data_IF_003678867862
#
_entry.id   IF_003678867862
#
_cell.length_a   1.000
_cell.length_b   1.000
_cell.length_c   1.000
_cell.angle_alpha   90.00
_cell.angle_beta   90.00
_cell.angle_gamma   90.00
#
_symmetry.space_group_name_H-M   'P 1'
#
loop_
_entity.id
_entity.type
_entity.pdbx_description
1 polymer ?
#
# COMPACT_ATOMS: atom_id res chain seq x y z
N UNK A 1 9.16 -9.48 14.60
CA UNK A 1 8.76 -8.58 13.08
C UNK A 1 9.64 -7.62 13.52
N UNK A 2 10.60 -7.26 12.04
CA UNK A 2 11.30 -5.56 12.31
C UNK A 2 10.54 -4.76 11.14
N UNK A 3 11.43 -3.72 11.14
CA UNK A 3 10.38 -2.64 10.31
C UNK A 3 10.58 -3.35 9.17
N UNK A 4 11.10 -3.86 8.39
CA UNK A 4 11.41 -3.98 7.35
C UNK A 4 10.26 -5.31 6.69
N UNK A 5 9.80 -6.39 7.92
CA UNK A 5 8.94 -7.09 7.33
C UNK A 5 7.69 -7.15 7.61
N UNK A 6 7.76 -5.51 8.34
CA UNK A 6 6.26 -4.71 8.31
C UNK A 6 5.50 -4.56 7.39
N UNK A 7 6.03 -4.29 6.13
CA UNK A 7 5.68 -4.53 5.00
C UNK A 7 5.72 -5.22 3.67
N UNK A 8 4.97 -5.41 3.17
CA UNK A 8 5.26 -6.71 2.06
C UNK A 8 4.79 -6.33 0.59
N UNK A 9 5.57 -6.46 -0.30
CA UNK A 9 4.97 -5.75 -1.69
C UNK A 9 4.59 -7.36 -2.07
N UNK A 10 3.27 -7.33 -2.76
CA UNK A 10 2.69 -8.73 -3.56
C UNK A 10 3.25 -8.40 -5.09
N UNK A 11 2.86 -9.33 -5.95
CA UNK A 11 3.23 -9.06 -7.27
C UNK A 11 2.20 -8.29 -8.35
N UNK A 12 2.58 -7.83 -9.09
CA UNK A 12 1.92 -6.84 -9.97
C UNK A 12 1.02 -7.10 -10.83
N UNK A 13 0.32 -7.13 -11.31
CA UNK A 13 -1.05 -7.64 -12.24
C UNK A 13 -1.09 -6.74 -13.51
N UNK A 14 -1.18 -6.91 -14.80
CA UNK A 14 -1.48 -6.42 -16.02
C UNK A 14 -0.44 -5.76 -17.18
N UNK A 15 -0.58 -4.70 -18.00
CA UNK A 15 0.40 -4.47 -18.77
C UNK A 15 1.87 -3.86 -18.62
N UNK A 16 2.51 -3.73 -19.24
CA UNK A 16 4.31 -2.90 -19.00
C UNK A 16 4.26 -1.44 -19.60
N UNK A 17 2.92 -0.81 -19.71
CA UNK A 17 2.33 0.69 -20.11
C UNK A 17 2.00 1.69 -19.14
N UNK A 18 2.16 2.66 -19.55
CA UNK A 18 1.40 3.79 -18.63
C UNK A 18 2.84 4.27 -17.54
N UNK A 19 2.30 5.52 -16.58
CA UNK A 19 3.39 5.70 -16.39
C UNK A 19 3.53 5.04 -14.52
N UNK A 20 4.85 4.70 -14.14
CA UNK A 20 4.61 4.12 -12.66
C UNK A 20 4.24 4.92 -11.57
N UNK A 21 3.36 4.35 -10.81
CA UNK A 21 2.85 5.21 -9.12
C UNK A 21 3.88 3.84 -8.28
N UNK A 22 4.19 4.55 -6.95
CA UNK A 22 3.86 3.69 -5.92
C UNK A 22 3.71 4.26 -4.23
N UNK A 23 2.86 4.02 -3.45
CA UNK A 23 2.91 4.10 -2.28
C UNK A 23 3.42 4.29 -0.91
N UNK A 24 4.50 2.87 -1.84
CA UNK A 24 5.43 1.90 -0.76
C UNK A 24 6.54 3.15 0.04
N UNK A 25 6.66 4.66 -0.09
CA UNK A 25 7.36 5.74 0.86
C UNK A 25 6.68 5.77 1.52
N UNK A 26 5.28 5.86 2.00
CA UNK A 26 3.99 6.60 2.58
C UNK A 26 3.41 5.13 3.59
N UNK A 27 3.78 4.06 3.26
CA UNK A 27 3.15 2.60 3.79
C UNK A 27 3.75 2.24 4.92
N UNK A 28 3.59 2.16 6.24
CA UNK A 28 3.75 1.78 7.68
C UNK A 28 3.02 1.05 8.45
N UNK A 29 3.52 0.56 9.20
CA UNK A 29 2.64 -0.52 10.13
C UNK A 29 1.76 0.23 11.31
N UNK A 30 1.03 -0.27 11.48
CA UNK A 30 0.15 0.45 12.47
C UNK A 30 -0.97 1.68 11.49
N UNK A 31 -0.63 1.42 10.62
CA UNK A 31 -1.84 2.93 9.71
C UNK A 31 -3.36 2.18 9.90
N UNK A 32 -4.33 3.05 9.75
CA UNK A 32 -5.36 3.08 9.87
C UNK A 32 -6.44 3.75 8.61
N UNK A 33 -6.92 2.46 7.79
CA UNK A 33 -7.17 2.98 6.28
C UNK A 33 -8.67 3.45 6.81
N UNK A 34 -9.02 4.17 6.44
CA UNK A 34 -10.85 5.05 6.56
C UNK A 34 -11.52 4.38 5.24
N UNK A 35 -10.76 4.37 4.23
CA UNK A 35 -11.77 3.92 2.85
C UNK A 35 -11.01 3.42 1.78
N UNK A 36 -11.52 3.19 0.86
CA UNK A 36 -11.35 2.47 -0.62
C UNK A 36 -12.24 2.96 -1.50
N UNK A 37 -11.96 3.98 -2.71
CA UNK A 37 -13.09 4.39 -3.55
C UNK A 37 -12.27 3.54 -5.01
N UNK A 38 -13.22 3.19 -5.86
CA UNK A 38 -12.88 2.74 -7.34
C UNK A 38 -13.89 3.65 -8.15
N UNK A 39 -13.12 3.94 -9.71
CA UNK A 39 -13.56 4.77 -11.07
C UNK A 39 -13.96 3.62 -11.64
N UNK A 40 -14.94 2.94 -12.09
CA UNK A 40 -15.17 2.06 -13.11
C UNK A 40 -16.20 1.58 -14.00
N UNK A 41 -16.01 1.56 -15.04
CA UNK A 41 -17.20 1.38 -16.05
C UNK A 41 -16.52 -0.30 -17.12
N UNK A 42 -16.44 -0.22 -17.94
CA UNK A 42 -16.01 -1.89 -18.34
C UNK A 42 -14.32 -2.34 -17.70
N UNK A 43 -13.98 -1.24 -17.61
CA UNK A 43 -12.45 -1.22 -16.81
C UNK A 43 -12.25 -0.32 -15.72
N UNK A 44 -11.04 -0.62 -15.07
CA UNK A 44 -10.96 -0.19 -13.51
C UNK A 44 -10.04 1.29 -13.91
N UNK A 45 -10.60 2.51 -13.99
CA UNK A 45 -10.60 4.09 -14.59
C UNK A 45 -9.58 3.99 -13.62
N UNK A 46 -9.50 4.30 -11.85
CA UNK A 46 -8.97 4.91 -11.14
C UNK A 46 -9.50 4.60 -9.64
N UNK A 47 -8.39 4.52 -8.92
CA UNK A 47 -8.66 4.02 -6.94
C UNK A 47 -7.83 5.28 -6.27
N UNK A 48 -8.95 5.30 -5.31
CA UNK A 48 -8.28 5.94 -3.72
C UNK A 48 -8.34 5.11 -2.83
N UNK A 49 -6.95 5.20 -2.31
CA UNK A 49 -7.47 4.77 -0.75
C UNK A 49 -6.92 6.02 0.50
N UNK A 50 -7.63 6.01 1.34
CA UNK A 50 -7.56 6.74 2.36
C UNK A 50 -7.20 6.67 3.76
N UNK A 51 -5.97 7.11 4.13
CA UNK A 51 -5.35 6.64 5.59
C UNK A 51 -5.75 7.60 6.23
N UNK A 52 -6.37 7.75 7.38
CA UNK A 52 -6.42 8.52 8.44
C UNK A 52 -6.01 8.65 9.27
N UNK A 53 -4.82 7.70 9.99
CA UNK A 53 -4.11 7.38 10.92
C UNK A 53 -2.69 6.94 10.85
N UNK A 54 -1.58 6.93 11.51
CA UNK A 54 -1.51 8.09 12.89
C UNK A 54 -1.39 9.25 11.79
N UNK A 55 -1.27 9.31 10.56
CA UNK A 55 -1.09 10.58 9.41
C UNK A 55 -2.03 10.41 8.54
N UNK A 56 -2.75 11.32 7.65
CA UNK A 56 -3.82 11.35 6.74
C UNK A 56 -2.91 11.58 5.37
N UNK A 57 -3.36 10.32 4.67
CA UNK A 57 -2.83 9.96 3.45
C UNK A 57 -3.96 10.16 2.08
N UNK A 58 -3.81 10.42 1.51
CA UNK A 58 -4.62 10.10 -0.12
C UNK A 58 -4.34 9.57 -1.14
N UNK A 59 -3.94 8.45 -1.47
CA UNK A 59 -3.48 8.08 -2.54
C UNK A 59 -4.25 7.65 -3.81
N UNK A 60 -4.04 8.55 -4.65
CA UNK A 60 -4.87 8.39 -5.71
C UNK A 60 -4.23 8.21 -7.28
N UNK A 61 -4.67 6.99 -8.01
CA UNK A 61 -4.04 6.27 -9.28
C UNK A 61 -4.99 6.63 -9.92
N UNK A 62 -4.79 6.79 -11.37
CA UNK A 62 -5.62 6.65 -12.46
C UNK A 62 -6.43 7.86 -13.12
N UNK A 63 -7.56 7.79 -14.12
CA UNK A 63 -8.64 8.82 -14.10
C UNK A 63 -9.89 8.76 -13.26
N UNK A 64 -10.59 9.27 -13.65
CA UNK A 64 -12.22 9.62 -12.95
C UNK A 64 -13.17 9.15 -13.64
N UNK A 65 -12.87 8.41 -14.86
CA UNK A 65 -13.96 8.04 -15.64
C UNK A 65 -14.77 6.77 -15.22
N UNK A 66 -15.73 6.47 -15.79
CA UNK A 66 -16.85 5.46 -15.44
C UNK A 66 -18.06 6.09 -14.19
N UNK A 67 -18.03 4.74 -13.13
CA UNK A 67 -19.01 5.16 -11.86
C UNK A 67 -18.07 5.05 -10.89
N UNK A 68 -18.09 5.98 -9.63
CA UNK A 68 -17.49 5.93 -8.87
C UNK A 68 -18.38 5.01 -7.68
N UNK A 69 -17.29 3.87 -6.86
CA UNK A 69 -17.92 3.55 -5.76
C UNK A 69 -17.13 3.84 -3.99
N UNK A 70 -17.21 3.73 -3.26
CA UNK A 70 -16.64 3.80 -2.13
C UNK A 70 -16.98 2.53 -0.59
N UNK A 71 -16.04 2.11 -0.78
CA UNK A 71 -16.41 1.53 0.99
C UNK A 71 -15.54 2.35 2.21
N UNK A 72 -16.14 2.75 2.60
CA UNK A 72 -15.87 3.16 4.50
C UNK A 72 -15.68 2.07 5.23
N UNK A 73 -14.49 1.90 5.66
CA UNK A 73 -14.26 0.93 6.33
C UNK A 73 -14.79 1.31 7.76
N UNK A 74 -15.43 -0.05 9.05
CA UNK A 74 -15.92 0.68 10.27
C UNK A 74 -14.94 0.77 11.08
N UNK A 75 -15.02 1.09 12.01
CA UNK A 75 -13.59 0.39 13.62
C UNK A 75 -13.01 -0.75 13.37
N UNK A 76 -11.85 -1.09 13.36
CA UNK A 76 -11.32 -2.31 13.59
C UNK A 76 -12.11 -3.91 12.08
N UNK A 77 -12.40 -2.69 10.58
CA UNK A 77 -12.73 -3.34 9.78
C UNK A 77 -11.10 -2.93 9.16
N UNK A 78 -10.81 -3.67 8.05
CA UNK A 78 -9.60 -3.82 7.48
C UNK A 78 -9.53 -4.54 6.03
N UNK A 79 -9.51 -3.87 4.62
CA UNK A 79 -9.02 -4.86 3.52
C UNK A 79 -8.37 -5.93 3.57
N UNK A 80 -8.62 -7.46 3.35
CA UNK A 80 -7.66 -8.70 3.67
C UNK A 80 -7.57 -9.31 1.95
N UNK A 81 -8.33 -8.81 1.25
CA UNK A 81 -7.98 -9.37 -0.02
C UNK A 81 -8.53 -8.48 -1.31
N UNK A 82 -7.63 -8.69 -2.43
CA UNK A 82 -7.65 -8.18 -3.64
C UNK A 82 -7.54 -8.95 -4.96
N UNK A 83 -8.82 -9.27 -5.51
CA UNK A 83 -9.31 -10.00 -6.47
C UNK A 83 -8.93 -9.10 -7.95
N UNK A 84 -8.34 -8.97 -8.98
CA UNK A 84 -7.64 -8.33 -10.00
C UNK A 84 -7.90 -9.44 -11.28
N UNK A 85 -8.75 -8.73 -12.09
CA UNK A 85 -8.91 -9.73 -13.73
C UNK A 85 -7.66 -8.44 -14.34
N UNK A 86 -7.62 -8.69 -15.20
CA UNK A 86 -6.62 -7.82 -16.50
C UNK A 86 -6.93 -8.52 -17.84
N UNK A 87 -6.91 -7.88 -19.23
CA UNK A 87 -6.78 -8.45 -20.40
C UNK A 87 -6.41 -7.48 -21.48
N UNK A 88 -5.81 -7.41 -22.30
CA UNK A 88 -5.48 -6.74 -23.30
C UNK A 88 -6.83 -6.31 -23.66
N UNK A 89 -7.05 -4.66 -24.53
CA UNK A 89 -8.61 -4.40 -24.83
C UNK A 89 -8.90 -5.12 -26.29
N UNK A 90 -9.80 -5.29 -26.19
CA UNK A 90 -10.64 -6.39 -27.63
C UNK A 90 -12.13 -5.18 -27.96
N UNK A 91 -11.60 -4.40 -29.25
CA UNK A 91 -12.73 -3.80 -29.35
C UNK A 91 -13.37 -4.81 -30.64
N UNK A 92 -14.51 -5.06 -30.64
CA UNK A 92 -14.97 -5.83 -32.27
C UNK A 92 -14.23 -7.11 -32.93
N UNK A 93 -14.09 -8.25 -31.59
CA UNK A 93 -13.34 -9.16 -32.03
C UNK A 93 -11.79 -8.97 -32.19
N UNK A 94 -11.36 -7.79 -32.21
CA UNK A 94 -9.71 -7.52 -32.63
C UNK A 94 -9.12 -7.20 -31.66
N UNK A 95 -8.12 -7.66 -31.11
CA UNK A 95 -7.18 -7.33 -29.60
C UNK A 95 -6.66 -6.12 -31.04
N UNK A 96 -6.90 -5.07 -30.68
CA UNK A 96 -6.43 -3.62 -30.58
C UNK A 96 -5.42 -3.50 -30.51
N UNK A 97 -4.46 -2.42 -31.44
CA UNK A 97 -2.95 -2.25 -30.23
C UNK A 97 -3.05 -2.02 -29.03
N UNK A 98 -4.38 -1.96 -28.32
CA UNK A 98 -4.30 -1.54 -27.07
C UNK A 98 -3.55 -2.33 -25.68
N UNK A 99 -3.14 -1.29 -25.11
CA UNK A 99 -2.64 -1.80 -24.14
C UNK A 99 -2.80 -2.55 -23.12
N UNK A 100 -2.67 -3.72 -22.30
CA UNK A 100 -3.09 -4.43 -21.42
C UNK A 100 -3.78 -3.64 -20.30
N UNK A 101 -4.81 -3.74 -19.66
CA UNK A 101 -5.58 -2.94 -18.65
C UNK A 101 -6.11 -3.55 -17.38
N UNK A 102 -6.37 -3.29 -16.65
CA UNK A 102 -6.77 -4.13 -15.16
C UNK A 102 -8.35 -3.70 -15.50
N UNK A 103 -9.13 -4.78 -15.88
CA UNK A 103 -10.86 -4.66 -16.25
C UNK A 103 -11.51 -4.73 -15.07
N UNK A 104 -11.65 -5.24 -13.77
CA UNK A 104 -12.09 -5.58 -12.91
C UNK A 104 -10.67 -5.86 -11.66
N UNK A 105 -11.71 -5.24 -10.59
CA UNK A 105 -11.40 -5.03 -9.35
C UNK A 105 -12.33 -5.58 -8.35
N UNK A 106 -12.31 -6.58 -6.97
CA UNK A 106 -12.83 -6.56 -6.20
C UNK A 106 -11.82 -6.89 -4.90
N UNK A 107 -12.21 -6.09 -3.58
CA UNK A 107 -12.06 -5.95 -2.31
C UNK A 107 -12.74 -6.51 -1.38
N UNK A 108 -11.95 -7.31 -0.70
CA UNK A 108 -13.35 -7.93 0.70
C UNK A 108 -12.34 -7.68 2.03
N UNK A 109 -13.30 -7.45 3.21
CA UNK A 109 -12.86 -7.02 4.43
C UNK A 109 -12.90 -8.14 5.39
N UNK A 110 -12.13 -7.81 6.32
CA UNK A 110 -12.71 -8.89 7.45
C UNK A 110 -13.83 -9.30 8.09
N UNK A 111 -14.18 -8.20 7.45
CA UNK A 111 -15.93 -8.28 8.35
C UNK A 111 -16.71 -8.79 7.36
N UNK A 112 -16.48 -9.05 5.71
CA UNK A 112 -17.54 -9.85 5.10
C UNK A 112 -17.98 -8.28 4.04
N UNK A 113 -17.61 -7.12 4.10
CA UNK A 113 -17.54 -6.31 3.49
C UNK A 113 -17.40 -6.44 2.34
N UNK A 114 -17.97 -5.30 1.23
CA UNK A 114 -16.65 -6.01 -0.48
C UNK A 114 -16.98 -4.46 -1.41
N UNK A 115 -16.42 -4.10 -1.78
CA UNK A 115 -16.33 -3.16 -3.24
C UNK A 115 -16.07 -3.69 -4.82
N UNK A 116 -16.45 -3.74 -5.50
CA UNK A 116 -16.19 -3.96 -6.84
C UNK A 116 -16.69 -3.59 -8.24
N UNK A 117 -15.74 -3.21 -9.11
CA UNK A 117 -16.24 -2.64 -10.58
C UNK A 117 -15.22 -3.20 -11.47
N UNK A 118 -15.87 -2.81 -12.68
CA UNK A 118 -15.27 -3.29 -13.80
C UNK A 118 -15.77 -4.54 -14.39
N UNK A 119 -15.51 -5.16 -15.53
CA UNK A 119 -16.17 -6.38 -16.12
C UNK A 119 -14.84 -7.63 -15.93
N UNK A 120 -15.47 -9.21 -15.71
CA UNK A 120 -14.61 -9.69 -15.05
C UNK A 120 -13.83 -10.32 -16.73
N UNK A 121 -13.10 -10.66 -16.57
CA UNK A 121 -11.76 -11.51 -17.72
C UNK A 121 -11.10 -12.87 -17.32
N UNK A 122 -11.15 -13.40 -18.20
CA UNK A 122 -10.46 -14.97 -17.68
C UNK A 122 -9.24 -15.11 -16.96
N UNK A 123 -8.24 -13.87 -17.55
CA UNK A 123 -7.08 -13.58 -17.18
C UNK A 123 -7.35 -12.90 -15.91
N UNK A 124 -7.43 -13.51 -14.38
CA UNK A 124 -7.26 -13.12 -12.96
C UNK A 124 -6.87 -13.34 -11.92
N UNK A 125 -6.45 -13.47 -10.77
CA UNK A 125 -5.97 -13.07 -9.69
C UNK A 125 -6.39 -12.81 -8.42
N UNK A 126 -6.53 -13.37 -7.38
CA UNK A 126 -6.85 -13.18 -5.56
C UNK A 126 -5.42 -12.95 -4.93
N UNK A 127 -4.55 -12.06 -4.33
CA UNK A 127 -4.00 -11.84 -3.67
C UNK A 127 -4.73 -11.95 -2.31
N UNK A 128 -4.17 -12.66 -0.75
CA UNK A 128 -4.80 -12.49 0.36
C UNK A 128 -3.53 -11.70 1.27
N UNK A 129 -3.48 -10.79 2.07
CA UNK A 129 -3.28 -10.67 3.18
C UNK A 129 -2.62 -11.44 4.10
N UNK A 130 -1.00 -11.73 4.62
CA UNK A 130 -0.78 -12.40 5.62
C UNK A 130 -1.52 -12.25 6.69
N UNK A 131 -1.57 -13.12 7.38
CA UNK A 131 -2.06 -13.12 8.72
C UNK A 131 -1.57 -11.80 9.42
N UNK A 132 -2.28 -11.14 10.07
CA UNK A 132 -1.93 -9.48 10.79
C UNK A 132 -1.90 -8.12 10.06
N UNK A 133 -2.01 -8.54 8.66
CA UNK A 133 -1.77 -7.45 8.06
C UNK A 133 -2.87 -6.94 7.04
N UNK A 134 -2.97 -5.70 6.43
CA UNK A 134 -4.23 -5.72 5.75
C UNK A 134 -3.31 -4.15 4.84
N UNK A 135 -4.45 -4.36 3.54
CA UNK A 135 -3.75 -3.06 2.37
C UNK A 135 -3.75 -1.98 3.02
N UNK A 136 -2.66 -1.60 2.39
CA UNK A 136 -2.46 -0.05 3.08
C UNK A 136 -1.57 1.08 1.79
N UNK A 137 -1.92 0.10 0.78
CA UNK A 137 -1.23 1.13 -0.41
C UNK A 137 -1.14 0.70 -1.69
N UNK A 138 -0.69 1.13 -2.73
CA UNK A 138 -0.76 0.48 -4.25
C UNK A 138 0.73 0.40 -4.91
N UNK A 139 1.19 0.24 -6.25
CA UNK A 139 1.87 0.25 -6.55
C UNK A 139 1.33 -0.27 -7.94
N UNK A 140 2.17 0.24 -9.31
CA UNK A 140 1.73 0.05 -10.27
C UNK A 140 1.60 0.37 -11.91
N UNK A 141 1.21 0.94 -12.30
CA UNK A 141 1.33 2.06 -13.72
C UNK A 141 -0.27 2.61 -13.98
N UNK A 142 -0.53 3.59 -14.45
CA UNK A 142 -1.54 4.32 -14.57
C UNK A 142 -1.73 5.57 -15.84
N UNK A 143 -2.52 5.76 -16.52
CA UNK A 143 -2.96 6.99 -17.56
C UNK A 143 -4.00 7.45 -17.32
N UNK A 144 -5.05 7.32 -18.41
CA UNK A 144 -6.39 7.87 -17.87
C UNK A 144 -7.37 6.72 -17.26
N UNK A 145 -6.60 5.37 -17.59
CA UNK A 145 -7.22 3.83 -16.38
C UNK A 145 -6.30 3.28 -16.35
N UNK A 146 -6.19 2.58 -14.73
CA UNK A 146 -5.04 1.60 -14.88
C UNK A 146 -4.46 0.53 -15.69
N UNK A 147 -3.24 0.67 -15.95
CA UNK A 147 -2.98 -0.46 -17.06
C UNK A 147 -1.98 -1.57 -15.75
N UNK A 148 -1.56 -1.16 -14.56
CA UNK A 148 -1.45 -2.53 -13.56
C UNK A 148 -1.39 -2.28 -12.02
N UNK A 149 -1.15 -3.03 -11.35
CA UNK A 149 -1.93 -3.13 -10.23
C UNK A 149 -1.02 -3.84 -9.80
N UNK A 150 -0.26 -3.36 -8.15
CA UNK A 150 0.12 -4.38 -6.85
C UNK A 150 -0.39 -3.72 -5.70
N UNK A 151 -0.90 -5.17 -4.82
CA UNK A 151 -1.32 -4.16 -3.39
C UNK A 151 0.26 -4.15 -2.56
N UNK A 152 0.59 -3.35 -1.86
CA UNK A 152 1.39 -3.18 -0.50
C UNK A 152 0.41 -3.52 0.83
N UNK A 153 0.68 -4.38 1.23
CA UNK A 153 0.13 -5.01 2.59
C UNK A 153 0.81 -4.55 3.66
N UNK A 154 0.33 -3.91 4.79
CA UNK A 154 0.86 -3.60 5.90
C UNK A 154 0.65 -3.97 7.39
N UNK A 155 1.47 -4.39 8.44
CA UNK A 155 0.90 -4.71 9.62
C UNK A 155 0.19 -4.14 10.33
N UNK A 156 -1.01 -4.47 10.54
CA UNK A 156 -2.03 -3.61 11.44
C UNK A 156 -1.30 -2.96 13.17
N UNK A 157 -0.72 -3.46 13.71
CA UNK A 157 0.09 -3.14 14.60
C UNK A 157 1.37 -2.25 14.37
N UNK A 158 1.52 -1.50 15.05
CA UNK A 158 2.90 -0.44 15.28
C UNK A 158 3.65 -1.72 15.42
N UNK A 159 4.55 -1.99 14.72
CA UNK A 159 6.11 -2.43 15.02
C UNK A 159 6.90 -0.91 15.21
N UNK A 160 7.42 -0.38 16.60
CA UNK A 160 8.47 0.21 16.94
C UNK A 160 10.33 -0.49 16.53
N UNK A 161 11.11 0.50 16.29
CA UNK A 161 11.97 0.20 16.46
C UNK A 161 12.65 -0.19 17.72
N UNK A 162 13.45 -0.82 17.77
CA UNK A 162 14.35 -1.36 19.04
C UNK A 162 14.82 -0.36 19.51
N UNK A 163 14.63 -0.09 21.36
CA UNK A 163 15.02 1.35 21.24
C UNK A 163 17.29 1.49 21.37
N UNK A 164 16.84 2.78 20.59
CA UNK A 164 18.77 3.11 20.91
C UNK A 164 19.23 2.72 22.07
N UNK A 165 19.83 2.10 22.13
CA UNK A 165 21.25 2.26 23.10
C UNK A 165 21.95 3.25 23.23
N UNK A 166 21.41 3.86 24.88
CA UNK A 166 21.68 5.00 24.60
C UNK A 166 22.97 4.90 25.20
N UNK A 167 24.26 6.04 24.41
CA UNK A 167 25.62 5.90 24.65
C UNK A 167 26.06 6.18 26.39
N UNK A 168 26.57 5.08 27.03
CA UNK A 168 26.66 5.07 28.09
C UNK A 168 27.73 6.47 28.00
N UNK A 169 27.92 7.72 28.42
CA UNK A 169 28.45 8.53 29.25
C UNK A 169 29.85 7.70 30.31
N UNK A 170 30.82 7.43 29.47
CA UNK A 170 32.08 7.28 30.41
C UNK A 170 32.25 8.30 31.41
N UNK A 171 32.46 7.77 32.63
CA UNK A 171 32.58 8.97 33.17
C UNK A 171 33.84 9.76 33.16
N UNK A 172 33.75 11.19 33.14
CA UNK A 172 34.55 11.83 33.27
C UNK A 172 35.71 11.52 34.19
N UNK A 173 37.20 11.08 33.90
CA UNK A 173 38.30 11.00 34.78
C UNK A 173 38.60 12.35 35.47
N UNK A 174 38.23 12.91 36.60
CA UNK A 174 38.71 13.78 37.29
C UNK A 174 39.83 13.65 37.81
N UNK A 175 41.40 13.78 37.13
CA UNK A 175 42.69 14.27 37.81
C UNK A 175 42.44 15.72 38.18
N UNK A 176 42.29 16.17 39.47
CA UNK A 176 42.72 17.27 40.48
C UNK A 176 44.16 17.02 40.38
N UNK A 177 44.92 17.98 40.14
CA UNK A 177 45.65 18.57 41.15
C UNK A 177 46.60 17.68 42.13
N UNK A 178 48.16 18.11 41.44
CA UNK A 178 49.03 18.31 42.75
C UNK A 178 49.90 18.80 42.79
N UNK A 179 49.84 20.55 42.85
CA UNK A 179 51.24 21.38 43.63
C UNK A 179 50.90 21.40 45.28
N UNK A 180 52.19 20.99 46.02
CA UNK A 180 53.35 21.01 45.52
C UNK A 180 54.40 20.62 47.47
N UNK A 181 55.40 20.87 47.34
CA UNK A 181 56.24 21.16 48.15
C UNK A 181 57.73 20.57 48.61
N UNK A 182 59.09 21.10 48.31
CA UNK A 182 60.19 21.21 48.93
C UNK A 182 60.36 20.44 50.34
N UNK A 183 61.95 19.40 49.95
CA UNK A 183 63.08 19.92 50.05
C UNK A 183 63.61 20.19 51.48
N UNK A 184 65.15 19.36 51.10
CA UNK A 184 65.97 19.06 52.40
C UNK A 184 65.14 17.77 53.08
#
# INVERSE_FOLDING_TARGET
MTIEDSVQLRERFGGPHGTNFSDQNFVNSGQTVASISIHAGERLDGITLEISAPKTFHFTHGGTGGDQKTLKLKKGEFITSMEVHWNKHIAGGIVTKDKTRIFYIAFVTNLGNSLSGGTKTEQKTTVTAPKGFQLAGFYGSEEKEIDSLGAIWAYIKLVKPPPTPVPSLAPAIAEGGSMESSGQ
#
